data_IF_130001815315
#
_entry.id   IF_130001815315
#
_cell.length_a   1.000
_cell.length_b   1.000
_cell.length_c   1.000
_cell.angle_alpha   90.00
_cell.angle_beta   90.00
_cell.angle_gamma   90.00
#
_symmetry.space_group_name_H-M   'P 1'
#
loop_
_entity.id
_entity.type
_entity.pdbx_description
1 polymer ?
#
# COMPACT_ATOMS: atom_id res chain seq x y z
N UNK A 1 -13.37 -17.80 -13.13
CA UNK A 1 -13.23 -16.65 -14.76
C UNK A 1 -12.84 -16.97 -15.82
N UNK A 2 -13.04 -17.09 -16.84
CA UNK A 2 -12.25 -17.27 -18.06
C UNK A 2 -11.39 -15.91 -18.03
N UNK A 3 -10.01 -16.32 -18.09
CA UNK A 3 -8.45 -15.43 -18.81
C UNK A 3 -8.80 -14.50 -19.14
N UNK A 4 -9.61 -14.64 -21.13
CA UNK A 4 -10.03 -13.47 -21.99
C UNK A 4 -10.75 -12.65 -21.40
N UNK A 5 -11.86 -13.16 -20.43
CA UNK A 5 -12.80 -12.00 -19.81
C UNK A 5 -12.10 -10.75 -18.54
N UNK A 6 -11.61 -11.90 -18.25
CA UNK A 6 -10.98 -11.04 -16.71
C UNK A 6 -9.54 -9.95 -17.81
N UNK A 7 -8.72 -10.15 -18.34
CA UNK A 7 -8.27 -9.50 -19.34
C UNK A 7 -8.83 -8.44 -20.05
N UNK A 8 -9.73 -8.30 -20.42
CA UNK A 8 -11.02 -7.64 -21.33
C UNK A 8 -11.33 -6.56 -19.98
N UNK A 9 -11.88 -7.00 -18.79
CA UNK A 9 -12.88 -6.33 -18.00
C UNK A 9 -11.39 -5.41 -17.52
N UNK A 10 -10.15 -5.87 -17.01
CA UNK A 10 -9.61 -5.44 -16.30
C UNK A 10 -8.73 -4.03 -17.38
N UNK A 11 -8.72 -4.50 -18.11
CA UNK A 11 -8.24 -3.35 -19.63
C UNK A 11 -8.69 -2.60 -20.13
N UNK A 12 -10.42 -2.61 -20.40
CA UNK A 12 -11.02 -2.08 -21.09
C UNK A 12 -12.36 -1.77 -20.15
N UNK A 13 -12.74 -2.16 -19.12
CA UNK A 13 -13.67 -1.95 -18.44
C UNK A 13 -13.93 -0.48 -17.35
N UNK A 14 -14.80 0.08 -17.55
CA UNK A 14 -14.96 1.31 -17.05
C UNK A 14 -15.88 2.22 -15.96
N UNK A 15 -16.13 0.75 -15.07
CA UNK A 15 -17.10 0.77 -13.91
C UNK A 15 -16.02 1.93 -12.71
N UNK A 16 -16.62 2.49 -11.81
CA UNK A 16 -16.22 3.37 -10.82
C UNK A 16 -15.60 2.24 -10.07
N UNK A 17 -15.69 1.28 -9.87
CA UNK A 17 -14.78 0.41 -8.76
C UNK A 17 -13.64 0.32 -9.52
N UNK A 18 -13.43 -0.16 -11.05
CA UNK A 18 -12.63 -0.39 -11.90
C UNK A 18 -11.41 0.91 -11.68
N UNK A 19 -11.91 2.44 -11.89
CA UNK A 19 -11.15 3.36 -11.90
C UNK A 19 -10.26 3.36 -10.40
N UNK A 20 -11.35 3.55 -9.33
CA UNK A 20 -10.34 3.00 -7.76
C UNK A 20 -9.73 2.45 -7.66
N UNK A 21 -9.70 1.23 -7.92
CA UNK A 21 -8.91 -0.15 -8.24
C UNK A 21 -7.46 -0.16 -9.16
N UNK A 22 -7.34 0.64 -9.99
CA UNK A 22 -6.53 1.32 -10.68
C UNK A 22 -5.75 2.62 -10.03
N UNK A 23 -6.40 3.06 -9.58
CA UNK A 23 -5.74 4.38 -8.62
C UNK A 23 -5.08 3.71 -7.67
N UNK A 24 -6.06 2.39 -6.86
CA UNK A 24 -5.44 2.04 -5.13
C UNK A 24 -4.12 1.31 -6.08
N UNK A 25 -4.01 0.22 -6.94
CA UNK A 25 -2.50 -0.30 -7.44
C UNK A 25 -1.51 1.04 -7.98
N UNK A 26 -2.04 1.98 -8.37
CA UNK A 26 -0.90 3.06 -8.60
C UNK A 26 -0.51 3.26 -7.54
N UNK A 27 -1.37 3.90 -6.23
CA UNK A 27 -0.46 4.22 -5.23
C UNK A 27 0.31 3.04 -4.41
N UNK A 28 -0.28 2.00 -4.69
CA UNK A 28 0.39 0.80 -3.98
C UNK A 28 2.03 0.61 -4.75
N UNK A 29 1.60 0.82 -6.17
CA UNK A 29 3.30 0.84 -6.60
C UNK A 29 4.12 1.84 -6.79
N UNK A 30 3.95 3.20 -6.27
CA UNK A 30 4.08 4.66 -6.02
C UNK A 30 4.82 3.95 -4.74
N UNK A 31 4.04 3.33 -3.43
CA UNK A 31 5.14 2.96 -2.38
C UNK A 31 5.60 1.78 -2.32
N UNK A 32 5.74 1.34 -3.31
CA UNK A 32 6.64 -0.18 -3.58
C UNK A 32 8.65 0.58 -4.03
N UNK A 33 8.00 1.64 -5.13
CA UNK A 33 9.39 2.39 -5.49
C UNK A 33 9.58 2.85 -4.74
N UNK A 34 8.82 3.68 -3.34
CA UNK A 34 9.25 4.60 -2.45
C UNK A 34 10.29 3.35 -1.71
N UNK A 35 9.64 2.18 -1.14
CA UNK A 35 10.65 1.08 -0.78
C UNK A 35 11.96 0.53 -1.46
N UNK A 36 12.03 1.04 -2.71
CA UNK A 36 12.85 0.20 -3.46
C UNK A 36 14.11 1.89 -3.36
N UNK A 37 13.65 3.07 -3.44
CA UNK A 37 14.23 3.65 -3.28
C UNK A 37 15.04 4.19 -1.81
N UNK A 38 14.12 3.77 -1.04
CA UNK A 38 14.83 3.85 1.01
C UNK A 38 15.63 2.41 0.59
N UNK A 39 15.19 1.23 0.40
CA UNK A 39 15.99 -0.17 0.43
C UNK A 39 17.59 0.08 -0.22
N UNK A 40 17.65 1.06 -1.06
CA UNK A 40 18.80 1.40 -2.42
C UNK A 40 19.84 2.12 -1.25
N UNK A 41 18.88 3.24 -0.67
CA UNK A 41 20.07 4.30 0.22
C UNK A 41 20.26 2.93 1.46
N UNK A 42 19.78 1.91 1.81
CA UNK A 42 20.30 1.25 3.27
C UNK A 42 20.81 0.27 2.93
N UNK A 43 21.36 -0.28 1.85
CA UNK A 43 22.46 -1.01 1.12
C UNK A 43 23.83 -0.16 0.87
N UNK A 44 23.80 0.94 0.76
CA UNK A 44 24.71 2.04 0.09
C UNK A 44 24.65 1.73 -1.54
N UNK A 45 23.40 1.51 -2.73
CA UNK A 45 23.51 1.57 -3.92
C UNK A 45 23.13 3.86 -3.76
N UNK A 46 22.20 4.26 -3.19
CA UNK A 46 22.38 5.85 -3.24
C UNK A 46 23.64 6.09 -1.52
N UNK A 47 23.72 7.33 -1.77
CA UNK A 47 24.49 8.09 -0.32
C UNK A 47 23.54 8.73 0.24
N UNK A 48 22.32 9.53 0.03
CA UNK A 48 21.43 10.80 0.07
C UNK A 48 20.19 10.21 -0.18
N UNK A 49 19.15 10.38 0.64
CA UNK A 49 17.70 10.24 0.41
C UNK A 49 17.29 11.84 0.17
N UNK A 50 17.16 12.82 -0.91
CA UNK A 50 16.62 14.08 -1.01
C UNK A 50 15.35 14.11 -0.22
N UNK A 51 15.64 15.50 0.88
CA UNK A 51 14.21 15.68 1.64
C UNK A 51 13.98 16.98 1.26
N UNK A 52 12.84 17.48 1.69
CA UNK A 52 12.71 18.69 1.73
C UNK A 52 13.25 19.65 2.80
N UNK A 53 13.63 20.90 2.63
CA UNK A 53 14.40 21.99 3.32
C UNK A 53 13.49 22.22 4.29
N UNK A 54 12.53 21.73 4.77
CA UNK A 54 11.66 22.21 6.05
C UNK A 54 11.81 20.80 7.07
N UNK A 55 11.88 21.41 8.24
CA UNK A 55 11.69 19.80 9.10
C UNK A 55 10.59 19.89 9.67
N UNK A 56 10.45 18.60 10.01
CA UNK A 56 11.39 18.21 10.76
C UNK A 56 11.91 16.47 9.85
N UNK A 57 11.93 16.56 8.51
CA UNK A 57 12.60 15.94 8.09
C UNK A 57 14.32 15.47 7.81
N UNK A 58 14.99 14.32 8.02
CA UNK A 58 15.99 13.76 8.20
C UNK A 58 15.89 12.20 7.76
N UNK A 59 15.47 11.81 6.48
CA UNK A 59 15.28 10.37 6.20
C UNK A 59 16.62 9.57 6.05
N UNK A 60 18.13 10.44 5.71
CA UNK A 60 19.28 9.27 6.20
C UNK A 60 19.94 9.08 7.59
N UNK A 61 19.13 9.69 8.44
CA UNK A 61 19.40 9.75 9.83
C UNK A 61 18.47 8.53 10.50
N UNK A 62 17.34 8.87 9.54
CA UNK A 62 15.84 7.52 9.98
C UNK A 62 16.54 5.89 9.13
N UNK A 63 16.15 6.16 8.37
CA UNK A 63 16.80 5.15 7.57
C UNK A 63 18.06 4.30 7.71
N UNK A 64 19.19 5.07 8.30
CA UNK A 64 20.41 4.18 8.68
C UNK A 64 20.41 3.91 10.44
N UNK A 65 19.45 4.02 10.33
CA UNK A 65 19.21 3.96 12.31
C UNK A 65 18.87 2.69 12.59
N UNK A 66 19.10 2.19 13.48
CA UNK A 66 18.78 0.87 14.06
C UNK A 66 17.62 -0.04 13.84
N UNK A 67 16.25 1.32 13.85
CA UNK A 67 14.92 1.02 13.33
C UNK A 67 15.16 0.18 12.04
N UNK A 68 15.58 0.92 11.08
CA UNK A 68 15.65 0.53 9.82
C UNK A 68 16.21 -0.81 9.43
N UNK A 69 16.94 -1.63 9.84
CA UNK A 69 17.31 -2.83 10.04
C UNK A 69 16.76 -4.11 11.05
N UNK A 70 15.90 -3.34 12.27
CA UNK A 70 15.13 -4.29 13.60
C UNK A 70 14.51 -5.29 12.78
N UNK A 71 14.33 -5.65 11.63
CA UNK A 71 13.14 -6.89 10.86
C UNK A 71 14.09 -7.80 10.02
N UNK A 72 13.70 -8.87 11.07
CA UNK A 72 14.73 -10.42 10.32
C UNK A 72 16.12 -9.73 9.48
N UNK A 73 16.71 -8.84 10.19
CA UNK A 73 18.02 -8.56 10.12
C UNK A 73 17.86 -8.18 8.36
N UNK A 74 16.58 -7.54 7.60
CA UNK A 74 16.62 -6.46 6.27
C UNK A 74 16.20 -5.25 6.44
N UNK A 75 16.89 -4.59 6.03
CA UNK A 75 16.46 -3.23 5.42
C UNK A 75 15.08 -3.38 4.90
N UNK A 76 13.89 -2.65 5.84
CA UNK A 76 13.25 -2.40 6.36
C UNK A 76 12.13 -1.88 4.72
N UNK A 77 12.84 -0.89 3.96
CA UNK A 77 12.64 -0.53 2.31
C UNK A 77 12.48 -1.77 1.86
N UNK A 78 13.26 -3.04 1.27
CA UNK A 78 12.59 -3.94 1.03
C UNK A 78 11.46 -4.82 1.49
N UNK A 79 11.45 -4.98 2.80
CA UNK A 79 9.98 -5.48 2.99
C UNK A 79 9.17 -4.54 3.14
N UNK A 80 8.99 -3.27 3.03
CA UNK A 80 8.14 -2.27 2.35
C UNK A 80 7.67 -2.48 0.69
N UNK A 81 8.71 -2.23 -0.12
CA UNK A 81 8.80 -3.27 -1.47
C UNK A 81 7.55 -4.38 -1.66
N UNK A 82 8.38 -5.30 -0.91
CA UNK A 82 7.56 -6.77 -0.79
C UNK A 82 5.62 -6.45 -0.42
N UNK A 83 5.84 -5.62 0.56
CA UNK A 83 4.37 -5.53 0.85
C UNK A 83 3.31 -4.38 0.59
N UNK A 84 3.87 -3.65 -0.50
CA UNK A 84 3.25 -2.93 -1.36
C UNK A 84 3.04 -3.56 -2.56
N UNK A 85 3.96 -4.23 -3.21
CA UNK A 85 3.69 -5.13 -4.18
C UNK A 85 2.71 -6.06 -4.28
N UNK A 86 2.66 -6.80 -2.80
CA UNK A 86 1.57 -7.69 -2.17
C UNK A 86 0.39 -6.82 -2.78
N UNK A 87 0.13 -5.62 -1.55
CA UNK A 87 -0.96 -4.86 -2.01
C UNK A 87 -1.82 -4.60 -3.63
N UNK A 88 -0.68 -4.09 -4.12
CA UNK A 88 -0.87 -3.79 -5.35
C UNK A 88 -1.39 -4.96 -6.49
N UNK A 89 -0.99 -6.52 -6.03
CA UNK A 89 -1.46 -7.85 -6.74
C UNK A 89 -2.63 -8.20 -6.10
N UNK A 90 -2.98 -8.21 -4.94
CA UNK A 90 -4.21 -7.98 -4.23
C UNK A 90 -5.49 -7.16 -4.79
N UNK A 91 -4.96 -6.03 -4.74
CA UNK A 91 -5.82 -4.93 -5.61
C UNK A 91 -6.09 -5.25 -6.97
N UNK A 92 -5.43 -5.83 -7.86
CA UNK A 92 -5.91 -5.89 -9.17
C UNK A 92 -6.20 -7.27 -9.67
N UNK A 93 -6.74 -7.93 -8.44
CA UNK A 93 -7.42 -9.41 -8.68
C UNK A 93 -8.60 -9.21 -8.71
N UNK A 94 -9.17 -9.98 -9.46
CA UNK A 94 -10.83 -9.66 -9.58
C UNK A 94 -11.46 -9.22 -10.77
N UNK A 95 -12.43 -9.37 -11.36
CA UNK A 95 -12.87 -9.23 -12.39
C UNK A 95 -13.80 -7.74 -12.37
N UNK A 96 -14.54 -6.91 -12.94
CA UNK A 96 -15.27 -5.55 -12.87
C UNK A 96 -16.21 -5.80 -11.98
N UNK A 97 -16.93 -6.97 -11.43
CA UNK A 97 -18.21 -6.93 -11.04
C UNK A 97 -17.53 -7.63 -9.63
N UNK A 98 -16.44 -7.66 -9.03
CA UNK A 98 -15.88 -8.92 -8.12
C UNK A 98 -16.24 -8.30 -6.72
N UNK A 99 -17.04 -7.56 -6.49
CA UNK A 99 -17.67 -7.40 -5.52
C UNK A 99 -18.91 -7.97 -5.10
N UNK A 100 -19.97 -8.34 -6.59
CA UNK A 100 -20.68 -9.25 -6.42
C UNK A 100 -20.05 -11.11 -6.67
N UNK A 101 -19.59 -11.49 -7.59
CA UNK A 101 -18.94 -12.32 -8.18
C UNK A 101 -18.11 -12.96 -6.77
N UNK A 102 -16.66 -12.01 -6.25
CA UNK A 102 -15.95 -12.70 -5.40
C UNK A 102 -15.63 -11.74 -3.86
N UNK A 103 -16.71 -11.63 -3.11
CA UNK A 103 -16.57 -10.38 -2.24
C UNK A 103 -15.27 -10.59 -1.26
N UNK A 104 -15.02 -11.35 -1.38
CA UNK A 104 -13.55 -11.47 -0.09
C UNK A 104 -13.00 -11.16 -0.77
N UNK A 105 -12.82 -10.39 -2.21
CA UNK A 105 -11.22 -9.96 -2.55
C UNK A 105 -11.43 -9.18 -2.20
N UNK A 106 -12.44 -7.43 -2.38
CA UNK A 106 -12.45 -6.41 -1.98
C UNK A 106 -12.47 -6.25 -0.27
N UNK A 107 -12.85 -7.41 0.24
CA UNK A 107 -12.46 -6.93 1.96
C UNK A 107 -11.69 -7.63 2.50
N UNK A 108 -10.56 -8.63 1.49
CA UNK A 108 -9.45 -8.93 2.01
C UNK A 108 -8.32 -7.24 1.20
N UNK A 109 -8.89 -7.08 0.53
CA UNK A 109 -8.01 -5.68 -0.46
C UNK A 109 -8.01 -4.36 1.12
N UNK A 110 -9.17 -4.14 1.62
CA UNK A 110 -9.67 -3.46 1.97
C UNK A 110 -9.21 -3.98 3.69
N UNK A 111 -8.77 -4.78 4.38
CA UNK A 111 -8.59 -5.10 5.91
C UNK A 111 -7.11 -5.16 5.34
N UNK A 112 -6.26 -5.57 3.86
CA UNK A 112 -4.90 -5.45 4.37
C UNK A 112 -4.37 -3.72 3.84
N UNK A 113 -5.18 -2.90 3.20
CA UNK A 113 -4.95 -1.46 3.16
C UNK A 113 -4.74 -1.13 4.57
N UNK A 114 -5.79 -0.98 5.40
CA UNK A 114 -6.12 -0.50 6.44
C UNK A 114 -4.79 -1.38 7.74
N UNK A 115 -4.51 -2.47 7.71
CA UNK A 115 -3.03 -3.02 8.37
C UNK A 115 -2.04 -2.29 7.92
N UNK A 116 -2.17 -1.91 6.58
CA UNK A 116 -0.69 -1.84 5.94
C UNK A 116 -0.45 0.38 6.31
N UNK A 117 -1.90 0.77 6.52
CA UNK A 117 -2.05 1.71 7.12
C UNK A 117 -1.99 1.86 8.57
N UNK A 118 -2.12 1.17 9.81
CA UNK A 118 -1.67 0.90 11.03
C UNK A 118 -0.27 0.59 10.85
N UNK A 119 0.56 0.21 10.32
CA UNK A 119 1.79 -0.30 10.26
C UNK A 119 2.47 1.24 10.22
N UNK A 120 2.33 1.83 8.96
CA UNK A 120 2.65 2.75 8.58
C UNK A 120 2.50 3.72 9.58
N UNK A 121 1.83 4.00 10.26
CA UNK A 121 1.31 5.12 11.23
C UNK A 121 2.58 4.48 12.46
N UNK A 122 2.18 2.97 13.04
CA UNK A 122 3.06 3.08 13.85
C UNK A 122 4.80 3.08 13.48
N UNK A 123 5.27 3.02 12.39
CA UNK A 123 6.42 2.88 12.56
C UNK A 123 6.95 4.67 12.08
N UNK A 124 6.09 5.56 11.52
CA UNK A 124 5.88 6.94 11.73
C UNK A 124 6.51 7.59 13.28
N UNK A 125 5.75 6.47 14.04
CA UNK A 125 5.88 6.81 15.45
C UNK A 125 6.84 6.18 16.33
N UNK A 126 8.17 5.14 15.84
CA UNK A 126 8.68 4.75 16.01
C UNK A 126 10.14 5.29 15.36
N UNK A 127 9.87 5.90 13.90
CA UNK A 127 10.80 6.94 13.51
C UNK A 127 10.78 8.38 14.50
N UNK A 128 9.63 8.95 15.04
CA UNK A 128 10.11 10.12 16.03
C UNK A 128 10.35 9.48 17.40
N UNK A 129 9.77 8.80 17.87
CA UNK A 129 10.33 8.45 18.68
C UNK A 129 11.91 8.08 19.47
N UNK A 130 12.31 7.72 18.19
CA UNK A 130 13.62 7.26 18.64
C UNK A 130 14.91 8.42 17.73
N UNK A 131 14.17 8.82 16.58
CA UNK A 131 15.36 9.89 16.00
C UNK A 131 15.41 11.05 16.27
N UNK A 132 13.97 11.43 16.35
CA UNK A 132 13.28 12.57 16.70
C UNK A 132 13.46 13.61 15.12
N UNK A 133 13.40 12.87 14.28
CA UNK A 133 12.85 13.01 13.17
C UNK A 133 12.21 12.07 11.85
N UNK A 134 11.60 12.84 10.77
CA UNK A 134 10.77 11.73 10.10
C UNK A 134 11.54 11.46 8.35
N UNK A 135 11.29 10.43 8.27
CA UNK A 135 11.44 10.16 6.80
C UNK A 135 10.42 10.55 6.19
N UNK A 136 11.02 11.42 5.08
CA UNK A 136 9.92 12.29 4.31
C UNK A 136 9.60 11.33 3.17
N UNK A 137 10.15 10.00 2.77
CA UNK A 137 10.00 9.12 1.80
C UNK A 137 8.83 8.38 2.39
N UNK A 138 9.24 7.41 3.85
CA UNK A 138 7.98 7.26 4.55
C UNK A 138 6.85 7.74 4.89
N UNK A 139 6.72 9.12 4.93
CA UNK A 139 5.39 9.92 4.92
C UNK A 139 5.26 9.91 4.11
N UNK A 140 5.62 10.12 2.82
CA UNK A 140 4.84 10.44 1.81
C UNK A 140 4.26 8.80 1.32
N UNK A 141 4.79 7.88 1.35
CA UNK A 141 4.31 6.19 1.55
C UNK A 141 3.01 6.42 2.55
N UNK A 142 2.94 7.00 3.78
CA UNK A 142 1.41 6.31 4.86
C UNK A 142 0.98 7.35 4.02
N UNK A 143 1.04 8.68 3.33
CA UNK A 143 -0.36 9.45 3.05
C UNK A 143 -0.58 8.55 2.02
N UNK A 144 -0.01 8.19 0.49
CA UNK A 144 -0.44 7.18 -0.47
C UNK A 144 -1.56 6.11 0.14
N UNK A 145 -0.63 5.56 1.44
CA UNK A 145 -1.45 4.18 1.50
C UNK A 145 -2.81 4.81 2.40
N UNK A 146 -2.56 6.13 3.23
CA UNK A 146 -4.62 6.47 3.21
C UNK A 146 -5.09 6.43 2.58
N UNK A 147 -4.71 7.39 1.53
CA UNK A 147 -5.53 7.62 0.43
C UNK A 147 -5.81 5.79 -0.09
N UNK A 148 -5.17 5.06 -0.62
CA UNK A 148 -5.18 4.22 -1.23
C UNK A 148 -6.64 3.13 0.18
N UNK A 149 -6.50 3.25 1.10
CA UNK A 149 -7.49 2.58 2.15
C UNK A 149 -8.42 3.24 2.08
N UNK A 150 -8.44 4.86 1.63
CA UNK A 150 -10.19 5.34 1.54
C UNK A 150 -10.73 5.09 0.18
N UNK A 151 -9.75 4.50 -0.84
CA UNK A 151 -10.61 4.46 -2.31
C UNK A 151 -10.98 2.85 -1.69
N UNK A 152 -10.52 1.56 -1.04
CA UNK A 152 -11.23 0.52 -1.27
C UNK A 152 -12.41 0.72 -0.66
N UNK A 153 -12.91 1.64 0.33
CA UNK A 153 -14.17 1.19 0.71
C UNK A 153 -15.63 1.06 0.21
N UNK A 154 -15.65 1.75 -0.90
CA UNK A 154 -17.13 2.04 -1.63
C UNK A 154 -17.57 0.80 -2.25
N UNK A 155 -16.27 -0.54 -3.14
CA UNK A 155 -16.49 -1.16 -3.68
C UNK A 155 -16.38 -2.74 -2.08
N UNK A 156 -15.67 -2.33 -1.00
CA UNK A 156 -16.53 -2.99 0.03
C UNK A 156 -17.03 -3.21 0.77
N UNK A 157 -18.05 -2.21 1.00
CA UNK A 157 -19.49 -1.54 1.15
C UNK A 157 -20.23 -2.52 -0.03
N UNK A 158 -20.19 -2.71 -0.72
CA UNK A 158 -20.78 -3.50 -2.11
C UNK A 158 -20.65 -4.60 -0.89
N UNK A 159 -19.23 -5.39 -1.51
CA UNK A 159 -18.95 -6.46 -1.22
C UNK A 159 -19.67 -7.35 0.32
N UNK A 160 -19.52 -6.17 1.03
CA UNK A 160 -20.24 -6.83 2.12
C UNK A 160 -22.15 -6.58 2.08
N UNK A 161 -22.12 -5.99 1.42
CA UNK A 161 -23.75 -6.07 1.44
C UNK A 161 -24.40 -7.26 0.56
N UNK A 162 -23.51 -7.58 -0.58
CA UNK A 162 -22.95 -8.94 -1.20
C UNK A 162 -23.45 -10.30 -0.59
N UNK A 163 -22.53 -10.16 0.21
CA UNK A 163 -22.25 -11.25 1.48
C UNK A 163 -23.93 -11.40 2.18
N UNK A 164 -24.20 -9.93 3.17
CA UNK A 164 -25.22 -10.11 3.44
C UNK A 164 -26.70 -10.77 3.33
N UNK A 165 -26.50 -10.58 1.99
CA UNK A 165 -28.61 -10.71 0.77
C UNK A 165 -27.81 -12.23 0.81
N UNK A 166 -26.63 -13.08 0.51
CA UNK A 166 -26.51 -14.19 0.29
C UNK A 166 -26.49 -15.12 1.63
N UNK A 167 -26.21 -14.56 2.42
CA UNK A 167 -26.61 -15.22 4.59
C UNK A 167 -27.85 -15.68 4.68
N UNK A 168 -28.84 -14.28 3.91
CA UNK A 168 -29.74 -13.93 4.52
C UNK A 168 -31.37 -14.71 3.45
N UNK A 169 -30.67 -15.50 2.65
CA UNK A 169 -31.58 -16.12 1.17
C UNK A 169 -31.35 -17.01 1.65
#
# INVERSE_FOLDING_TARGET
MQPARLSRELRLGTSPDLTRRRWVVGLNLACAAIGGVVGAYQIGMLRHLPDPPVGPFDSDRVDASNYGYKRLDVPDGFLMTLTYAGSAALAAMGGEDRAEEQPHLPIATSAKAVYDLATAAKLAQEEWSENRALCAWCQAATALTAVAAALTLPETARAARSLARQAGG
#
